data_IF_228999666894
#
_entry.id   IF_228999666894
#
_cell.length_a   1.000
_cell.length_b   1.000
_cell.length_c   1.000
_cell.angle_alpha   90.00
_cell.angle_beta   90.00
_cell.angle_gamma   90.00
#
_symmetry.space_group_name_H-M   'P 1'
#
loop_
_entity.id
_entity.type
_entity.pdbx_description
1 polymer ?
#
# COMPACT_ATOMS: atom_id res chain seq x y z
N UNK A 1 -0.42 -7.60 -22.84
CA UNK A 1 -1.47 -6.36 -22.54
C UNK A 1 -1.93 -6.16 -21.17
N UNK A 2 -1.68 -7.45 -20.13
CA UNK A 2 -1.70 -6.80 -18.61
C UNK A 2 0.06 -7.43 -18.10
N UNK A 3 0.87 -7.10 -19.23
CA UNK A 3 2.05 -8.45 -18.89
C UNK A 3 3.00 -7.58 -17.85
N UNK A 4 2.83 -6.21 -17.86
CA UNK A 4 3.29 -5.47 -16.80
C UNK A 4 2.32 -4.98 -15.81
N UNK A 5 1.52 -6.02 -15.61
CA UNK A 5 0.18 -4.98 -14.16
C UNK A 5 1.04 -5.04 -13.31
N UNK A 6 2.05 -6.00 -12.35
CA UNK A 6 2.45 -5.26 -11.35
C UNK A 6 3.45 -4.07 -11.56
N UNK A 7 3.86 -3.72 -12.50
CA UNK A 7 5.30 -2.14 -12.61
C UNK A 7 3.46 -1.35 -12.54
N UNK A 8 2.52 -0.94 -13.29
CA UNK A 8 1.47 -0.38 -13.05
C UNK A 8 1.09 -0.05 -11.74
N UNK A 9 0.96 -1.33 -11.04
CA UNK A 9 0.57 -0.78 -9.45
C UNK A 9 1.76 -0.32 -8.51
N UNK A 10 2.82 -0.95 -9.09
CA UNK A 10 4.07 -0.35 -7.82
C UNK A 10 3.55 0.99 -8.07
N UNK A 11 4.16 1.84 -9.66
CA UNK A 11 3.71 3.34 -10.11
C UNK A 11 2.79 3.86 -9.62
N UNK A 12 1.19 3.17 -9.28
CA UNK A 12 0.25 3.88 -8.31
C UNK A 12 0.56 3.64 -7.36
N UNK A 13 0.84 3.07 -6.51
CA UNK A 13 1.23 2.94 -5.33
C UNK A 13 2.22 4.21 -4.52
N UNK A 14 3.41 3.84 -5.34
CA UNK A 14 4.26 4.73 -5.64
C UNK A 14 4.03 6.49 -5.39
N UNK A 15 3.25 6.87 -6.46
CA UNK A 15 2.66 8.05 -6.24
C UNK A 15 1.74 8.28 -5.47
N UNK A 16 0.90 7.55 -4.77
CA UNK A 16 -0.06 7.97 -3.49
C UNK A 16 0.88 7.62 -2.05
N UNK A 17 2.16 7.10 -1.98
CA UNK A 17 2.10 6.32 -0.78
C UNK A 17 3.45 6.99 -0.68
N UNK A 18 4.25 7.51 0.76
CA UNK A 18 5.08 8.45 0.91
C UNK A 18 6.44 6.76 0.88
N UNK A 19 6.75 6.45 0.04
CA UNK A 19 7.99 5.29 -0.01
C UNK A 19 9.33 5.58 0.10
N UNK A 20 10.37 4.77 0.70
CA UNK A 20 11.73 5.41 1.04
C UNK A 20 11.78 6.04 2.01
N UNK A 21 13.43 6.71 2.30
CA UNK A 21 13.58 6.44 3.15
C UNK A 21 12.80 8.08 4.20
N UNK A 22 12.66 8.25 5.23
CA UNK A 22 11.81 9.18 5.92
C UNK A 22 12.46 9.91 7.00
N UNK A 23 12.22 11.28 6.81
CA UNK A 23 12.87 12.06 8.19
C UNK A 23 11.80 12.13 9.16
N UNK A 24 11.77 12.19 10.04
CA UNK A 24 10.42 11.93 11.69
C UNK A 24 11.24 13.65 11.73
N UNK A 25 9.62 14.22 12.44
CA UNK A 25 9.93 15.83 12.32
C UNK A 25 10.95 16.33 13.89
N UNK A 26 11.46 15.58 14.57
CA UNK A 26 12.48 15.27 15.40
C UNK A 26 14.16 14.97 14.83
N UNK A 27 13.79 14.76 13.60
CA UNK A 27 15.30 14.44 13.17
C UNK A 27 15.53 12.64 13.16
N UNK A 28 14.59 11.57 13.54
CA UNK A 28 14.34 10.18 13.54
C UNK A 28 14.82 10.06 11.91
N UNK A 29 15.16 8.54 11.87
CA UNK A 29 14.93 8.03 10.33
C UNK A 29 14.44 6.95 10.30
N UNK A 30 13.55 6.61 9.45
CA UNK A 30 13.06 5.70 9.42
C UNK A 30 13.22 5.27 7.16
N UNK A 31 11.74 3.95 7.17
CA UNK A 31 11.80 3.71 5.85
C UNK A 31 10.45 3.24 5.68
N UNK A 32 9.51 3.36 4.89
CA UNK A 32 8.47 3.12 4.13
C UNK A 32 8.90 1.79 3.06
N UNK A 33 8.55 0.64 2.94
CA UNK A 33 9.05 -0.08 1.75
C UNK A 33 7.54 -1.03 1.06
N UNK A 34 7.40 -1.60 0.25
CA UNK A 34 6.24 -2.08 -0.54
C UNK A 34 6.65 -3.40 -0.86
N UNK A 35 5.36 -4.05 -0.40
CA UNK A 35 5.11 -5.22 -0.79
C UNK A 35 3.47 -5.46 -1.66
N UNK A 36 3.56 -6.37 -2.87
CA UNK A 36 2.62 -6.56 -3.30
C UNK A 36 2.03 -7.90 -3.35
N UNK A 37 0.85 -8.60 -2.18
CA UNK A 37 0.31 -9.34 -1.98
C UNK A 37 -0.24 -10.09 -2.93
N UNK A 38 -1.25 -9.74 -3.44
CA UNK A 38 -2.12 -10.63 -4.10
C UNK A 38 -2.56 -9.26 -5.12
N UNK A 39 -2.90 -10.12 -6.73
CA UNK A 39 -3.59 -9.06 -7.39
C UNK A 39 -4.59 -10.27 -7.82
N UNK A 40 -5.70 -10.06 -7.65
CA UNK A 40 -6.81 -10.96 -8.24
C UNK A 40 -6.95 -10.54 -9.90
N UNK A 41 -7.38 -11.88 -10.45
CA UNK A 41 -7.91 -11.55 -12.36
C UNK A 41 -8.43 -10.56 -12.50
N UNK A 42 -8.11 -9.79 -13.41
CA UNK A 42 -8.64 -8.27 -13.83
C UNK A 42 -10.03 -8.41 -14.36
N UNK A 43 -11.03 -8.18 -14.58
CA UNK A 43 -12.57 -8.14 -14.75
C UNK A 43 -12.36 -6.40 -15.78
N UNK A 44 -12.40 -7.23 -17.41
CA UNK A 44 -13.05 -6.18 -18.03
C UNK A 44 -14.38 -5.41 -17.50
N UNK A 45 -14.80 -4.11 -17.83
CA UNK A 45 -15.63 -3.28 -17.37
C UNK A 45 -15.31 -2.35 -18.12
N UNK A 46 -17.09 -1.57 -18.38
CA UNK A 46 -16.81 0.04 -18.88
C UNK A 46 -17.14 0.85 -18.17
N UNK A 47 -16.02 1.53 -18.38
CA UNK A 47 -16.26 3.29 -17.43
C UNK A 47 -16.33 3.99 -18.28
N UNK A 48 -17.42 5.28 -18.40
CA UNK A 48 -17.73 6.43 -19.36
C UNK A 48 -17.95 5.94 -20.60
N UNK A 49 -18.25 5.00 -21.22
CA UNK A 49 -18.46 4.09 -22.24
C UNK A 49 -17.32 3.43 -22.84
N UNK A 50 -16.05 3.49 -22.28
CA UNK A 50 -14.65 3.22 -22.31
C UNK A 50 -14.41 1.98 -21.92
N UNK A 51 -13.85 0.84 -22.26
CA UNK A 51 -13.41 -0.80 -22.18
C UNK A 51 -12.51 -0.52 -21.08
N UNK A 52 -12.42 -0.47 -19.97
CA UNK A 52 -11.24 -0.53 -18.85
C UNK A 52 -11.17 -1.99 -18.04
N UNK A 53 -9.78 -2.01 -17.47
CA UNK A 53 -9.37 -3.62 -16.85
C UNK A 53 -9.94 -3.03 -15.29
N UNK A 54 -11.03 -3.61 -14.52
CA UNK A 54 -11.08 -3.77 -13.14
C UNK A 54 -9.48 -4.55 -12.37
N UNK A 55 -8.98 -3.96 -11.42
CA UNK A 55 -8.15 -4.60 -10.74
C UNK A 55 -7.49 -4.08 -9.56
N UNK A 56 -8.49 -5.68 -8.45
CA UNK A 56 -8.26 -5.53 -7.13
C UNK A 56 -6.99 -6.61 -6.97
N UNK A 57 -6.37 -5.67 -5.82
CA UNK A 57 -5.15 -6.31 -5.21
C UNK A 57 -4.85 -5.53 -3.72
N UNK A 58 -3.88 -6.63 -2.94
CA UNK A 58 -3.60 -6.00 -1.43
C UNK A 58 -2.19 -6.11 -1.70
N UNK A 59 -1.85 -4.88 -0.78
CA UNK A 59 -0.28 -4.74 -0.20
C UNK A 59 0.17 -4.48 0.92
N UNK A 60 1.24 -4.76 1.52
CA UNK A 60 1.93 -4.34 2.53
C UNK A 60 2.77 -3.00 2.54
N UNK A 61 2.58 -2.45 3.03
CA UNK A 61 3.78 -1.59 3.61
C UNK A 61 3.97 -1.75 4.81
N UNK A 62 5.59 -1.52 5.26
CA UNK A 62 6.71 -2.20 6.04
C UNK A 62 6.95 -0.53 6.42
N UNK A 63 7.06 -0.32 7.47
CA UNK A 63 7.55 0.97 8.36
C UNK A 63 9.07 0.47 9.09
N UNK A 64 9.94 0.51 9.03
CA UNK A 64 11.00 0.75 9.68
C UNK A 64 11.81 1.69 10.41
N UNK A 65 12.05 2.09 11.44
CA UNK A 65 12.70 2.96 12.01
C UNK A 65 14.14 2.74 12.76
N UNK A 66 14.96 3.23 13.15
CA UNK A 66 15.92 2.81 13.84
C UNK A 66 15.80 2.78 15.03
N UNK A 67 14.69 2.76 15.72
CA UNK A 67 14.36 2.22 16.60
C UNK A 67 13.68 0.28 16.44
N UNK A 68 13.54 -0.03 15.51
CA UNK A 68 12.99 -1.28 14.69
C UNK A 68 13.82 -2.44 15.07
N UNK A 69 13.91 -3.43 16.35
CA UNK A 69 14.88 -4.61 16.95
C UNK A 69 13.92 -5.37 16.86
N UNK A 70 14.49 -6.63 16.44
CA UNK A 70 13.53 -7.94 16.21
C UNK A 70 14.35 -8.67 18.10
N UNK A 71 13.36 -9.13 18.92
CA UNK A 71 11.82 -9.32 18.74
C UNK A 71 10.98 -7.63 19.29
N UNK A 72 11.60 -7.11 20.18
CA UNK A 72 11.36 -6.13 21.02
C UNK A 72 10.50 -5.08 20.54
N UNK A 73 11.17 -4.70 19.43
CA UNK A 73 10.23 -3.40 18.17
C UNK A 73 10.26 -4.10 16.85
N UNK A 74 9.68 -5.01 16.37
CA UNK A 74 9.29 -5.57 15.37
C UNK A 74 8.86 -4.05 14.13
N UNK A 75 9.03 -4.25 12.37
CA UNK A 75 8.84 -3.52 11.97
C UNK A 75 7.18 -3.32 12.27
N UNK A 76 6.73 -2.24 11.86
CA UNK A 76 5.08 -1.41 11.81
C UNK A 76 4.94 -2.13 10.21
N UNK A 77 3.69 -3.09 10.22
CA UNK A 77 3.44 -3.42 8.55
C UNK A 77 1.68 -3.49 8.76
N UNK A 78 1.40 -2.85 7.78
CA UNK A 78 0.22 -2.13 7.49
C UNK A 78 -0.47 -3.00 6.11
N UNK A 79 -1.64 -3.52 5.99
CA UNK A 79 -2.05 -4.16 4.56
C UNK A 79 -3.22 -3.69 4.57
N UNK A 80 -3.31 -3.20 3.01
CA UNK A 80 -4.44 -2.45 2.57
C UNK A 80 -5.01 -3.53 1.13
N UNK A 81 -6.41 -3.23 1.07
CA UNK A 81 -6.68 -3.33 -0.15
C UNK A 81 -7.45 -2.16 -1.06
N UNK A 82 -7.20 -2.27 -2.22
CA UNK A 82 -7.40 -1.56 -3.13
C UNK A 82 -7.86 -2.24 -4.24
N UNK A 83 -8.87 -1.16 -5.37
CA UNK A 83 -9.26 -1.45 -6.79
C UNK A 83 -9.02 -0.25 -7.84
N UNK A 84 -8.25 -0.85 -8.55
CA UNK A 84 -8.42 0.50 -9.64
C UNK A 84 -8.39 -0.15 -10.49
N UNK A 85 -8.79 0.94 -11.99
CA UNK A 85 -9.57 1.04 -13.66
C UNK A 85 -8.33 1.73 -14.23
N UNK A 86 -7.66 -0.05 -15.07
CA UNK A 86 -6.72 0.69 -15.80
C UNK A 86 -7.42 0.15 -17.85
N UNK A 87 -7.00 1.34 -18.45
CA UNK A 87 -7.66 1.62 -19.67
C UNK A 87 -6.36 0.42 -21.02
N UNK A 88 -6.83 -0.13 -22.31
CA UNK A 88 -6.39 -0.50 -23.02
C UNK A 88 -4.98 -0.03 -22.84
N UNK A 89 -3.92 0.84 -22.49
CA UNK A 89 -2.74 1.87 -22.69
C UNK A 89 -2.30 1.69 -21.25
N UNK A 90 -2.50 1.22 -20.40
CA UNK A 90 -1.92 0.96 -19.39
C UNK A 90 -1.90 2.17 -18.33
N UNK A 91 -2.95 3.22 -18.31
CA UNK A 91 -3.28 4.11 -17.42
C UNK A 91 -4.33 4.03 -16.41
N UNK A 92 -4.47 4.56 -14.78
CA UNK A 92 -5.24 4.58 -14.25
C UNK A 92 -6.31 5.36 -14.01
N UNK A 93 -7.27 5.24 -14.68
CA UNK A 93 -8.38 5.83 -15.07
C UNK A 93 -9.69 5.97 -14.22
N UNK A 94 -9.52 5.30 -13.08
CA UNK A 94 -10.15 5.80 -11.87
C UNK A 94 -9.63 4.60 -10.54
N UNK A 95 -10.02 4.95 -9.18
CA UNK A 95 -9.33 4.10 -8.45
C UNK A 95 -10.17 4.12 -6.82
N UNK A 96 -10.38 3.63 -6.22
CA UNK A 96 -10.99 3.64 -4.98
C UNK A 96 -10.19 4.15 -3.83
N UNK A 97 -10.67 4.51 -2.75
CA UNK A 97 -9.57 4.99 -1.01
C UNK A 97 -9.24 3.66 -1.12
N UNK A 98 -7.94 3.43 -0.43
CA UNK A 98 -7.73 2.03 0.33
C UNK A 98 -8.02 1.25 1.66
N UNK A 99 -8.46 0.47 1.66
CA UNK A 99 -8.86 0.03 3.23
C UNK A 99 -7.93 -0.40 3.29
N UNK A 100 -7.71 -0.88 5.54
CA UNK A 100 -6.89 -0.76 6.16
C UNK A 100 -7.58 -2.91 5.92
N UNK A 101 -7.01 -3.67 6.06
CA UNK A 101 -7.17 -5.09 6.36
C UNK A 101 -6.55 -5.66 7.59
N UNK A 102 -4.92 -5.42 7.41
CA UNK A 102 -4.92 -6.14 8.89
C UNK A 102 -3.07 -4.92 9.04
N UNK A 103 -3.63 -5.29 10.57
CA UNK A 103 -2.22 -3.79 11.14
C UNK A 103 -1.68 -4.48 12.13
N UNK A 104 -0.77 -4.40 12.23
CA UNK A 104 0.67 -5.03 13.53
C UNK A 104 0.70 -4.27 14.31
N UNK A 105 0.36 -2.75 14.20
CA UNK A 105 -0.17 -1.88 15.15
C UNK A 105 -0.89 -1.44 15.69
N UNK A 106 -1.13 -1.30 16.94
CA UNK A 106 -1.50 -1.49 18.02
C UNK A 106 -0.96 0.38 18.97
N UNK A 107 -2.19 0.73 18.07
CA UNK A 107 -2.22 2.56 19.12
C UNK A 107 -2.39 2.62 20.29
N UNK A 108 -2.87 0.92 21.08
CA UNK A 108 -3.44 1.77 22.31
C UNK A 108 -2.12 1.24 23.34
N UNK A 109 -1.10 0.46 22.94
CA UNK A 109 -0.62 -0.22 23.64
C UNK A 109 0.32 0.75 24.71
N UNK A 110 0.10 1.57 24.40
CA UNK A 110 1.05 2.93 25.43
C UNK A 110 0.28 3.75 26.48
N UNK A 111 -0.85 3.27 26.39
CA UNK A 111 -2.08 4.42 27.16
C UNK A 111 -2.00 3.77 28.52
N UNK A 112 -1.64 2.76 28.90
CA UNK A 112 -2.28 2.27 29.97
C UNK A 112 -0.91 1.95 31.24
N UNK A 113 0.53 3.03 31.47
CA UNK A 113 1.12 3.03 32.21
C UNK A 113 0.87 4.25 32.70
N UNK A 114 0.58 4.58 34.11
CA UNK A 114 0.48 5.52 34.42
C UNK A 114 -1.56 6.34 34.99
N UNK A 115 -2.09 5.43 35.36
CA UNK A 115 -3.24 5.97 36.29
C UNK A 115 -3.28 5.12 37.49
#
# INVERSE_FOLDING_TARGET
MLENIKEILRKHISSTEKLGPQVGGSGHHGSVSLSINEIKPPVEETIDEKKAYRVMFSYTLTVVTEFTIYPDNPPHEDTYEKTIWVDRAGNVVKSTDKKCIKSNWDPFEFLHEDL
#
